data_IF_872727160099
#
_entry.id   IF_872727160099
#
_cell.length_a   1.000
_cell.length_b   1.000
_cell.length_c   1.000
_cell.angle_alpha   90.00
_cell.angle_beta   90.00
_cell.angle_gamma   90.00
#
_symmetry.space_group_name_H-M   'P 1'
#
loop_
_entity.id
_entity.type
_entity.pdbx_description
1 polymer ?
#
# COMPACT_ATOMS: atom_id res chain seq x y z
N UNK A 1 9.15 18.84 33.35
CA UNK A 1 8.83 19.03 31.64
C UNK A 1 8.01 18.27 30.99
N UNK A 2 7.32 18.58 30.19
CA UNK A 2 6.77 17.72 29.55
C UNK A 2 7.07 16.89 28.32
N UNK A 3 7.20 15.55 28.53
CA UNK A 3 8.27 14.88 27.29
C UNK A 3 7.89 15.10 25.96
N UNK A 4 9.18 14.91 25.71
CA UNK A 4 9.41 15.78 24.50
C UNK A 4 8.24 14.68 23.20
N UNK A 5 7.99 15.92 22.18
CA UNK A 5 6.86 14.78 21.33
C UNK A 5 7.48 13.60 20.59
N UNK A 6 7.18 12.19 20.24
CA UNK A 6 7.52 11.70 19.75
C UNK A 6 8.19 11.73 18.07
N UNK A 7 8.52 11.35 17.87
CA UNK A 7 9.57 11.68 16.34
C UNK A 7 9.28 10.26 15.57
N UNK A 8 8.75 10.57 14.49
CA UNK A 8 8.81 9.51 13.23
C UNK A 8 9.39 9.70 11.97
N UNK A 9 9.93 9.24 11.54
CA UNK A 9 10.81 9.11 10.16
C UNK A 9 9.53 8.00 8.90
N UNK A 10 9.05 9.06 7.88
CA UNK A 10 7.90 8.72 7.45
C UNK A 10 8.87 8.84 6.05
N UNK A 11 9.22 7.34 5.44
CA UNK A 11 9.69 7.25 3.95
C UNK A 11 8.72 6.77 3.30
N UNK A 12 8.67 7.69 1.92
CA UNK A 12 7.41 7.61 0.72
C UNK A 12 6.31 8.49 1.28
N UNK A 13 6.69 9.21 2.14
CA UNK A 13 6.07 10.18 3.14
C UNK A 13 5.27 11.12 2.13
N UNK A 14 5.67 11.22 1.13
CA UNK A 14 4.35 12.07 -0.23
C UNK A 14 4.00 11.44 -1.21
N UNK A 15 3.98 9.75 -0.89
CA UNK A 15 3.41 8.92 -1.40
C UNK A 15 1.43 8.73 -0.78
N UNK A 16 0.70 8.13 -2.16
CA UNK A 16 -0.66 8.19 -1.76
C UNK A 16 -0.71 7.48 0.13
N UNK A 17 -0.59 6.83 0.51
CA UNK A 17 -0.61 6.03 1.64
C UNK A 17 0.58 6.69 2.71
N UNK A 18 1.66 7.00 2.57
CA UNK A 18 2.51 8.09 2.99
C UNK A 18 1.76 9.31 3.90
N UNK A 19 1.44 9.92 3.07
CA UNK A 19 1.23 11.49 2.92
C UNK A 19 -0.39 11.21 4.36
N UNK A 20 -1.04 10.17 4.11
CA UNK A 20 -2.34 10.09 5.00
C UNK A 20 -1.90 9.67 6.63
N UNK A 21 -0.82 9.13 6.30
CA UNK A 21 0.04 8.52 7.75
C UNK A 21 0.63 9.73 8.51
N UNK A 22 1.57 10.34 7.50
CA UNK A 22 2.00 11.59 7.95
C UNK A 22 1.22 12.64 8.68
N UNK A 23 0.06 12.82 8.12
CA UNK A 23 -1.24 13.88 8.48
C UNK A 23 -1.72 12.95 10.15
N UNK A 24 -2.27 12.06 10.12
CA UNK A 24 -2.67 11.15 11.00
C UNK A 24 -1.79 11.17 12.26
N UNK A 25 -0.22 11.04 11.79
CA UNK A 25 0.89 11.33 12.71
C UNK A 25 0.83 12.66 13.45
N UNK A 26 0.95 13.75 12.90
CA UNK A 26 1.06 14.97 12.91
C UNK A 26 -0.22 15.44 14.25
N UNK A 27 -1.60 15.10 13.28
CA UNK A 27 -3.03 15.16 14.34
C UNK A 27 -2.90 14.46 15.78
N UNK A 28 -2.16 13.35 15.76
CA UNK A 28 -1.80 12.55 16.93
C UNK A 28 -0.22 13.25 17.87
N UNK A 29 0.34 14.40 17.62
CA UNK A 29 0.88 15.34 18.43
C UNK A 29 2.23 14.70 17.71
N UNK A 30 2.56 14.01 16.99
CA UNK A 30 3.70 13.96 16.81
C UNK A 30 4.91 15.10 15.46
N UNK A 31 6.20 14.75 16.08
CA UNK A 31 6.66 15.54 14.98
C UNK A 31 7.16 14.75 13.69
N UNK A 32 6.91 14.53 12.52
CA UNK A 32 6.73 14.27 11.60
C UNK A 32 8.04 14.69 10.35
N UNK A 33 9.04 13.99 10.32
CA UNK A 33 9.84 14.16 9.16
C UNK A 33 9.92 13.22 8.09
N UNK A 34 9.38 13.82 6.80
CA UNK A 34 8.91 12.88 5.38
C UNK A 34 10.15 12.73 4.37
N UNK A 35 10.48 11.45 4.59
CA UNK A 35 11.48 11.08 3.47
C UNK A 35 10.99 10.87 2.39
N UNK A 36 11.38 11.53 0.79
CA UNK A 36 10.55 11.16 -0.36
C UNK A 36 11.81 11.32 -1.72
N UNK A 37 11.93 10.64 -2.32
CA UNK A 37 12.62 10.80 -3.57
C UNK A 37 11.99 11.51 -5.18
N UNK A 38 10.54 11.72 -4.33
CA UNK A 38 9.68 11.93 -5.36
C UNK A 38 10.16 11.61 -6.81
N UNK A 39 10.77 11.26 -7.25
CA UNK A 39 12.01 11.08 -8.44
C UNK A 39 11.92 9.95 -8.93
N UNK A 40 11.87 8.86 -9.58
CA UNK A 40 12.23 8.88 -11.11
C UNK A 40 13.42 8.95 -11.32
N UNK A 41 14.74 8.58 -10.17
CA UNK A 41 16.17 8.81 -10.90
C UNK A 41 16.98 7.85 -11.55
N UNK A 42 17.65 7.54 -12.14
CA UNK A 42 18.56 6.52 -12.95
C UNK A 42 19.54 6.33 -12.07
N UNK A 43 20.48 5.67 -11.72
CA UNK A 43 21.50 4.93 -10.98
C UNK A 43 22.88 5.24 -12.51
N UNK A 44 22.25 5.10 -13.25
CA UNK A 44 23.46 5.52 -14.40
C UNK A 44 23.97 7.48 -14.09
N UNK A 45 22.80 8.06 -13.53
CA UNK A 45 23.54 9.22 -13.55
C UNK A 45 24.71 9.90 -12.67
N UNK A 46 25.16 8.84 -11.99
CA UNK A 46 26.10 8.43 -10.40
C UNK A 46 26.92 7.91 -10.58
N UNK A 47 26.77 6.89 -11.86
CA UNK A 47 27.61 5.63 -11.50
C UNK A 47 29.18 6.08 -11.73
N UNK A 48 29.90 7.29 -12.43
CA UNK A 48 30.90 7.78 -12.55
C UNK A 48 31.59 7.77 -11.18
N UNK A 49 30.84 8.26 -10.00
CA UNK A 49 31.37 8.87 -8.60
C UNK A 49 31.42 7.86 -8.00
N UNK A 50 31.33 6.28 -8.22
CA UNK A 50 30.89 5.27 -7.45
C UNK A 50 32.40 4.76 -6.39
N UNK A 51 33.48 5.12 -7.20
CA UNK A 51 34.74 5.05 -6.71
C UNK A 51 35.97 5.73 -5.81
N UNK A 52 34.66 7.47 -5.96
CA UNK A 52 35.50 8.01 -4.80
C UNK A 52 35.00 8.05 -3.53
N UNK A 53 35.94 8.25 -2.82
CA UNK A 53 36.59 7.89 -1.32
C UNK A 53 35.62 8.77 -0.59
N UNK A 54 34.90 10.04 -1.27
CA UNK A 54 33.81 10.58 -0.26
C UNK A 54 32.78 11.01 -0.91
N UNK A 55 32.29 10.11 -2.10
CA UNK A 55 30.97 9.72 -2.52
C UNK A 55 30.21 8.65 -1.77
N UNK A 56 29.05 8.93 -1.56
CA UNK A 56 28.29 7.77 -1.35
C UNK A 56 26.90 7.47 -1.70
N UNK A 57 26.49 6.71 -2.40
CA UNK A 57 25.22 6.79 -3.27
C UNK A 57 24.57 5.87 -2.44
N UNK A 58 23.71 5.90 -1.31
CA UNK A 58 22.67 5.00 -0.85
C UNK A 58 21.36 5.51 -1.37
N UNK A 59 21.43 3.89 -1.94
CA UNK A 59 19.85 3.76 -2.12
C UNK A 59 19.03 2.99 -1.09
N UNK A 60 18.45 3.69 -0.94
CA UNK A 60 17.46 4.29 0.16
C UNK A 60 16.42 2.90 0.25
N UNK A 61 17.23 1.87 0.49
CA UNK A 61 16.48 -0.01 0.72
C UNK A 61 16.17 0.18 2.37
N UNK A 62 15.71 -1.13 2.28
CA UNK A 62 14.92 -1.76 3.96
C UNK A 62 16.13 -1.93 4.84
N UNK A 63 17.08 -2.39 3.92
CA UNK A 63 18.69 -2.54 4.91
C UNK A 63 19.13 -1.28 5.57
N UNK A 64 18.94 -0.22 4.77
CA UNK A 64 19.75 0.89 5.30
C UNK A 64 18.88 1.52 6.44
N UNK A 65 17.57 1.77 6.15
CA UNK A 65 16.58 1.77 7.14
C UNK A 65 16.77 1.45 8.36
N UNK A 66 16.66 0.00 8.21
CA UNK A 66 16.84 -0.68 9.62
C UNK A 66 18.57 -0.81 10.04
N UNK A 67 19.68 -0.10 9.30
CA UNK A 67 21.00 0.48 9.94
C UNK A 67 20.59 1.43 10.87
N UNK A 68 19.75 2.70 10.29
CA UNK A 68 19.47 3.73 10.99
C UNK A 68 18.16 3.91 12.09
N UNK A 69 17.52 2.78 11.86
CA UNK A 69 17.00 2.39 13.09
C UNK A 69 17.04 1.92 13.95
N UNK A 70 18.58 0.93 13.91
CA UNK A 70 19.22 0.11 14.87
C UNK A 70 19.83 1.29 15.83
N UNK A 71 20.46 2.16 14.87
CA UNK A 71 21.20 3.03 15.81
C UNK A 71 21.11 4.05 16.16
N UNK A 72 19.51 4.42 16.00
CA UNK A 72 18.66 5.79 16.67
C UNK A 72 18.10 4.81 17.83
N UNK A 73 17.64 3.25 17.90
CA UNK A 73 17.15 2.61 18.90
C UNK A 73 15.61 3.07 18.63
N UNK A 74 15.66 3.15 16.95
CA UNK A 74 13.54 3.20 16.93
C UNK A 74 13.64 2.27 16.58
N UNK A 75 11.88 1.85 16.64
CA UNK A 75 10.53 1.32 15.96
C UNK A 75 11.03 1.44 14.89
N UNK A 76 10.89 0.08 13.83
CA UNK A 76 11.29 0.33 12.55
C UNK A 76 9.51 -0.36 11.88
N UNK A 77 8.73 -0.07 11.00
CA UNK A 77 7.62 -0.49 10.70
C UNK A 77 8.12 -0.71 9.37
N UNK A 78 7.87 -1.64 8.58
CA UNK A 78 7.77 -2.11 7.19
C UNK A 78 6.39 -2.15 6.86
N UNK A 79 6.06 -1.41 5.62
CA UNK A 79 5.17 -1.21 4.87
C UNK A 79 4.83 -2.64 4.05
N UNK A 80 5.28 -3.77 4.02
CA UNK A 80 4.52 -4.81 2.95
C UNK A 80 3.76 -5.21 2.33
N UNK A 81 3.23 -5.87 1.60
CA UNK A 81 1.96 -6.26 0.65
C UNK A 81 1.62 -7.46 0.22
N UNK A 82 0.07 -7.92 -0.26
CA UNK A 82 -0.48 -8.93 -0.36
C UNK A 82 0.31 -9.47 -1.14
N UNK A 83 1.59 -8.20 -2.17
CA UNK A 83 2.28 -9.77 -3.28
C UNK A 83 3.06 -10.85 -2.50
N UNK A 84 3.15 -10.59 -1.54
CA UNK A 84 4.11 -11.48 -0.80
C UNK A 84 3.55 -12.89 -1.02
N UNK A 85 2.03 -12.77 -0.93
CA UNK A 85 1.15 -14.26 -1.11
C UNK A 85 1.15 -14.53 -2.59
N UNK A 86 1.74 -13.76 -3.22
CA UNK A 86 1.87 -14.27 -5.11
C UNK A 86 0.13 -14.48 -5.61
N UNK A 87 -0.06 -15.64 -6.38
CA UNK A 87 -0.97 -16.29 -7.03
C UNK A 87 -1.38 -17.54 -6.30
N UNK A 88 -2.07 -16.66 -4.66
CA UNK A 88 -2.26 -17.68 -3.70
C UNK A 88 -3.22 -19.13 -4.18
N UNK A 89 -2.67 -19.98 -3.65
CA UNK A 89 -3.43 -21.67 -3.39
C UNK A 89 -4.38 -21.45 -2.21
N UNK A 90 -4.57 -20.59 -1.67
CA UNK A 90 -5.52 -20.96 -0.44
C UNK A 90 -6.03 -19.35 0.25
N UNK A 91 -7.71 -19.71 0.24
CA UNK A 91 -8.52 -18.57 0.56
C UNK A 91 -9.56 -18.57 1.84
N UNK A 92 -9.58 -17.49 3.09
CA UNK A 92 -8.80 -16.41 2.39
C UNK A 92 -7.27 -16.71 2.80
N UNK A 93 -6.02 -15.50 3.10
CA UNK A 93 -4.54 -15.74 2.92
C UNK A 93 -4.49 -15.03 4.63
N UNK A 94 -4.33 -16.44 5.18
CA UNK A 94 -3.68 -16.15 6.64
C UNK A 94 -2.31 -15.31 6.77
N UNK A 95 -1.34 -14.86 7.41
CA UNK A 95 -0.43 -14.43 7.75
C UNK A 95 0.86 -15.81 7.68
N UNK A 96 0.31 -16.59 8.07
CA UNK A 96 1.57 -18.05 7.87
C UNK A 96 1.28 -18.50 6.79
N UNK A 97 0.76 -18.16 5.48
CA UNK A 97 0.55 -18.86 4.20
C UNK A 97 2.11 -18.34 3.59
N UNK A 98 2.97 -18.51 2.94
CA UNK A 98 4.42 -18.87 2.73
C UNK A 98 4.39 -17.84 1.37
N UNK A 99 3.15 -18.12 0.90
CA UNK A 99 3.03 -17.64 -1.37
C UNK A 99 3.39 -18.41 -1.82
N UNK A 100 2.97 -18.19 -3.18
CA UNK A 100 3.43 -18.93 -4.37
C UNK A 100 3.43 -17.68 -5.31
N UNK A 101 4.76 -17.47 -5.55
CA UNK A 101 5.64 -16.70 -5.95
C UNK A 101 6.41 -16.73 -7.25
N UNK A 102 6.42 -16.36 -8.64
CA UNK A 102 6.85 -17.12 -9.41
C UNK A 102 8.36 -15.68 -9.05
N UNK A 103 9.56 -16.08 -8.93
CA UNK A 103 10.79 -15.23 -8.76
C UNK A 103 11.06 -14.46 -9.99
N UNK A 104 10.78 -14.81 -11.01
CA UNK A 104 11.49 -14.97 -12.43
C UNK A 104 10.47 -14.22 -13.34
N UNK A 105 9.06 -14.20 -12.88
CA UNK A 105 7.95 -13.21 -14.11
C UNK A 105 8.22 -11.93 -13.99
N UNK A 106 7.84 -11.25 -14.90
CA UNK A 106 7.60 -9.72 -15.06
C UNK A 106 7.23 -8.91 -13.55
N UNK A 107 6.99 -9.67 -12.52
CA UNK A 107 6.17 -9.23 -11.17
C UNK A 107 7.51 -9.36 -10.26
N UNK A 108 8.23 -9.84 -10.37
CA UNK A 108 9.03 -10.89 -9.29
C UNK A 108 9.76 -9.42 -8.39
N UNK A 109 10.28 -8.45 -9.37
CA UNK A 109 10.85 -7.52 -8.64
C UNK A 109 10.40 -7.02 -8.01
N UNK A 110 9.09 -6.50 -7.90
CA UNK A 110 8.10 -6.09 -6.99
C UNK A 110 8.27 -6.69 -5.59
N UNK A 111 7.46 -8.46 -6.22
CA UNK A 111 7.21 -9.02 -5.03
C UNK A 111 8.57 -9.82 -4.71
N UNK A 112 9.79 -10.27 -5.13
CA UNK A 112 10.61 -10.79 -3.97
C UNK A 112 11.45 -9.99 -3.40
N UNK A 113 11.47 -8.47 -3.53
CA UNK A 113 11.94 -7.00 -3.19
C UNK A 113 11.13 -7.28 -1.81
N UNK A 114 9.83 -6.99 -1.63
CA UNK A 114 9.19 -7.21 -0.38
C UNK A 114 9.60 -8.28 0.11
N UNK A 115 9.69 -10.09 -0.17
CA UNK A 115 9.79 -11.00 0.54
C UNK A 115 11.12 -10.73 1.09
N UNK A 116 12.09 -10.31 0.59
CA UNK A 116 13.60 -10.03 1.00
C UNK A 116 13.37 -9.06 2.00
N UNK A 117 12.49 -7.83 2.30
CA UNK A 117 12.45 -6.69 2.89
C UNK A 117 11.80 -7.19 4.87
N UNK A 118 10.67 -8.59 4.15
CA UNK A 118 10.46 -8.89 5.48
C UNK A 118 10.82 -9.92 5.95
N UNK A 119 11.77 -10.57 4.97
CA UNK A 119 13.38 -11.48 5.71
C UNK A 119 14.31 -10.69 6.28
N UNK A 120 14.77 -8.92 5.99
CA UNK A 120 15.86 -8.29 6.46
C UNK A 120 15.27 -7.97 7.84
N UNK A 121 13.91 -7.32 8.08
CA UNK A 121 13.50 -7.01 9.16
C UNK A 121 13.04 -7.71 10.17
N UNK A 122 12.95 -9.49 9.93
CA UNK A 122 13.30 -10.66 10.71
C UNK A 122 14.10 -11.13 11.09
N UNK A 123 15.76 -10.50 10.08
CA UNK A 123 16.78 -10.65 10.37
C UNK A 123 17.24 -10.00 11.68
N UNK A 124 16.62 -8.55 11.43
CA UNK A 124 16.93 -7.41 12.70
C UNK A 124 16.90 -7.98 13.64
N UNK A 125 15.21 -7.93 14.03
CA UNK A 125 14.89 -8.16 15.13
C UNK A 125 15.53 -9.80 16.16
N UNK A 126 16.01 -10.55 15.01
CA UNK A 126 16.31 -12.05 15.84
C UNK A 126 17.59 -11.78 16.33
N UNK A 127 18.16 -10.89 15.28
CA UNK A 127 19.75 -10.83 15.86
C UNK A 127 20.13 -9.68 16.11
N UNK A 128 19.65 -8.64 16.85
CA UNK A 128 19.88 -7.48 17.26
C UNK A 128 18.58 -6.98 18.29
N UNK A 129 17.78 -7.53 18.43
CA UNK A 129 16.76 -7.21 19.42
C UNK A 129 16.05 -5.99 19.02
N UNK A 130 15.64 -5.56 18.05
CA UNK A 130 15.48 -4.23 17.17
C UNK A 130 13.35 -4.72 17.69
N UNK A 131 12.94 -4.13 17.88
CA UNK A 131 11.61 -3.35 17.58
C UNK A 131 10.98 -3.02 16.79
N UNK A 132 10.33 -4.42 15.93
CA UNK A 132 9.79 -4.38 14.50
C UNK A 132 8.64 -3.96 14.35
N UNK A 133 7.93 -4.08 13.19
CA UNK A 133 6.57 -4.36 12.91
C UNK A 133 6.33 -4.89 11.61
N UNK A 134 5.62 -5.41 11.09
CA UNK A 134 5.16 -5.97 9.36
C UNK A 134 3.45 -5.95 9.30
N UNK A 135 3.30 -5.11 8.32
CA UNK A 135 2.31 -4.49 7.82
C UNK A 135 2.02 -5.49 6.32
N UNK A 136 1.36 -6.81 6.16
CA UNK A 136 1.02 -7.06 4.77
C UNK A 136 -0.55 -6.18 4.30
N UNK A 137 0.09 -5.11 3.55
CA UNK A 137 -0.78 -4.25 2.41
C UNK A 137 -1.70 -4.66 2.05
N UNK A 138 -3.10 -4.64 1.68
CA UNK A 138 -4.12 -5.39 0.93
C UNK A 138 -4.79 -4.36 0.06
N UNK A 139 -5.07 -4.41 -1.16
CA UNK A 139 -5.80 -3.53 -2.22
C UNK A 139 -6.35 -2.20 -1.36
N UNK A 140 -6.00 -1.12 -1.20
CA UNK A 140 -6.52 0.29 -0.77
C UNK A 140 -6.12 1.39 -1.48
N UNK A 141 -7.85 1.69 -1.41
CA UNK A 141 -8.10 3.04 -2.33
C UNK A 141 -8.63 4.17 -1.90
N UNK A 142 -8.84 5.90 -1.52
CA UNK A 142 -8.64 7.12 -0.98
C UNK A 142 -8.44 7.94 -2.12
N UNK A 143 -8.11 9.05 -1.54
CA UNK A 143 -8.00 10.80 -2.14
C UNK A 143 -6.48 10.82 -2.20
N UNK A 144 -5.56 11.18 -3.37
CA UNK A 144 -4.18 11.34 -3.58
C UNK A 144 -3.64 10.23 -3.88
N UNK A 145 -4.30 9.16 -4.67
CA UNK A 145 -4.15 7.78 -5.38
C UNK A 145 -3.42 8.61 -6.54
N UNK A 146 -2.72 7.70 -7.19
CA UNK A 146 -1.96 8.83 -8.73
C UNK A 146 -2.88 7.87 -9.57
N UNK A 147 -3.12 9.02 -10.62
CA UNK A 147 -4.19 9.08 -11.89
C UNK A 147 -3.85 7.61 -12.55
N UNK A 148 -2.44 7.69 -13.62
CA UNK A 148 -1.97 6.44 -13.81
C UNK A 148 -1.00 5.70 -13.85
N UNK A 149 -1.51 4.92 -12.87
CA UNK A 149 -0.88 4.17 -11.95
C UNK A 149 -1.52 2.52 -12.09
N UNK A 150 -2.46 2.34 -13.28
CA UNK A 150 -2.87 0.59 -13.77
C UNK A 150 -3.71 0.09 -13.11
N UNK A 151 -3.82 1.16 -12.16
CA UNK A 151 -4.88 0.06 -10.74
C UNK A 151 -6.42 0.92 -11.19
N UNK A 152 -7.29 -0.58 -11.11
CA UNK A 152 -9.03 -0.68 -11.46
C UNK A 152 -9.62 0.78 -10.99
N UNK A 153 -9.35 1.15 -9.70
CA UNK A 153 -9.98 1.97 -9.08
C UNK A 153 -9.84 3.95 -9.77
N UNK A 154 -8.28 4.02 -9.93
CA UNK A 154 -8.38 5.54 -10.64
C UNK A 154 -8.83 5.37 -12.10
N UNK A 155 -8.09 4.31 -12.98
CA UNK A 155 -8.56 4.18 -14.05
C UNK A 155 -10.13 4.32 -14.32
N UNK A 156 -11.03 3.72 -13.46
CA UNK A 156 -12.11 3.62 -13.78
C UNK A 156 -12.88 5.08 -13.50
N UNK A 157 -12.31 5.56 -12.50
CA UNK A 157 -12.42 7.26 -11.83
C UNK A 157 -12.56 8.02 -12.93
N UNK A 158 -11.49 8.01 -13.79
CA UNK A 158 -10.81 8.79 -14.85
C UNK A 158 -11.98 8.75 -16.08
N UNK A 159 -11.92 7.36 -16.18
CA UNK A 159 -12.92 7.29 -17.87
C UNK A 159 -14.44 7.76 -17.32
N UNK A 160 -15.22 7.24 -16.18
CA UNK A 160 -16.03 7.89 -16.06
C UNK A 160 -16.31 9.43 -15.39
N UNK A 161 -15.39 10.02 -14.95
CA UNK A 161 -15.48 11.66 -14.99
C UNK A 161 -14.77 12.27 -16.30
N UNK A 162 -14.46 11.60 -17.17
CA UNK A 162 -14.16 12.57 -18.64
C UNK A 162 -15.28 11.82 -19.52
N UNK A 163 -16.17 11.14 -19.23
CA UNK A 163 -17.57 10.27 -20.05
C UNK A 163 -16.57 9.52 -21.22
N UNK A 164 -15.32 8.81 -20.59
CA UNK A 164 -14.51 7.95 -21.63
C UNK A 164 -15.37 6.73 -21.58
N UNK A 165 -14.91 5.44 -22.44
CA UNK A 165 -15.42 3.99 -22.20
C UNK A 165 -14.46 3.64 -20.98
N UNK A 166 -15.29 3.06 -20.19
CA UNK A 166 -14.38 2.44 -18.79
C UNK A 166 -14.29 0.65 -19.14
N UNK A 167 -13.10 0.54 -19.04
CA UNK A 167 -12.52 -0.21 -19.62
C UNK A 167 -12.56 -1.62 -18.80
N UNK A 168 -13.21 -3.03 -18.56
CA UNK A 168 -13.34 -4.27 -18.07
C UNK A 168 -12.30 -5.27 -18.91
N UNK A 169 -11.56 -5.48 -18.13
CA UNK A 169 -10.87 -6.55 -18.43
C UNK A 169 -11.73 -8.00 -18.32
N UNK A 170 -11.78 -8.96 -18.88
CA UNK A 170 -12.33 -10.17 -19.08
C UNK A 170 -14.14 -9.83 -19.05
N UNK A 171 -14.69 -10.69 -17.89
CA UNK A 171 -15.95 -10.81 -18.02
C UNK A 171 -16.53 -10.05 -17.24
N UNK A 172 -15.48 -9.11 -15.97
CA UNK A 172 -15.66 -8.34 -15.20
C UNK A 172 -15.82 -9.54 -14.28
N UNK A 173 -16.18 -10.56 -13.76
CA UNK A 173 -16.45 -11.68 -12.64
C UNK A 173 -15.85 -11.92 -11.53
N UNK A 174 -13.99 -11.32 -11.60
CA UNK A 174 -13.12 -11.46 -11.02
C UNK A 174 -13.18 -10.48 -9.79
N UNK A 175 -12.77 -10.78 -8.23
CA UNK A 175 -12.93 -9.96 -7.56
C UNK A 175 -11.80 -9.12 -7.00
N UNK A 176 -11.92 -8.17 -6.15
CA UNK A 176 -11.14 -7.35 -5.44
C UNK A 176 -11.84 -7.56 -3.91
N UNK A 177 -10.87 -7.49 -3.08
CA UNK A 177 -11.21 -6.62 -1.35
C UNK A 177 -10.53 -4.97 -1.93
N UNK A 178 -11.40 -4.34 -1.45
CA UNK A 178 -10.68 -2.28 -1.72
C UNK A 178 -10.75 -2.24 0.05
N UNK A 179 -9.54 -1.47 0.53
CA UNK A 179 -9.90 -1.13 2.11
C UNK A 179 -9.59 0.41 1.52
N UNK A 180 -10.58 1.10 2.44
CA UNK A 180 -10.79 2.68 2.46
C UNK A 180 -9.15 3.51 3.25
N UNK A 181 -8.84 4.23 3.22
CA UNK A 181 -7.22 4.61 3.31
C UNK A 181 -7.20 4.97 4.85
N UNK A 182 -8.51 5.96 5.18
CA UNK A 182 -8.33 5.77 6.73
C UNK A 182 -8.45 4.67 7.26
N UNK A 183 -9.26 3.64 7.10
CA UNK A 183 -9.32 2.57 7.94
C UNK A 183 -7.76 1.59 7.97
N UNK A 184 -7.34 1.54 7.06
CA UNK A 184 -5.54 0.94 6.75
C UNK A 184 -4.79 1.91 7.45
N UNK A 185 -4.62 3.24 7.34
CA UNK A 185 -4.07 4.25 8.35
C UNK A 185 -4.03 4.12 9.96
N UNK A 186 -5.50 3.87 10.37
CA UNK A 186 -6.10 3.28 11.43
C UNK A 186 -5.20 1.84 11.77
N UNK A 187 -5.06 1.20 11.28
CA UNK A 187 -5.00 -0.27 11.34
C UNK A 187 -3.23 -0.02 11.47
N UNK A 188 -2.28 0.71 10.82
CA UNK A 188 -1.23 1.10 10.98
C UNK A 188 -0.51 2.02 12.67
N UNK A 189 -1.40 2.64 12.86
CA UNK A 189 -1.15 3.73 14.28
C UNK A 189 -1.56 2.90 14.94
N UNK A 190 -2.44 1.55 14.86
CA UNK A 190 -2.20 0.72 16.22
C UNK A 190 -1.50 -0.07 16.14
N UNK A 191 -0.87 -0.70 15.11
CA UNK A 191 -0.23 -1.34 15.37
C UNK A 191 1.48 -0.51 16.32
N UNK A 192 1.69 0.68 15.57
CA UNK A 192 2.65 1.36 16.52
C UNK A 192 2.57 0.93 18.00
N UNK A 193 1.75 1.24 18.40
CA UNK A 193 1.52 1.05 19.72
C UNK A 193 1.59 0.09 20.50
N UNK A 194 0.90 -1.06 19.68
CA UNK A 194 1.50 -2.80 20.30
C UNK A 194 2.26 -3.52 20.73
N UNK A 195 2.71 -4.25 21.46
CA UNK A 195 4.06 -4.89 21.58
C UNK A 195 3.38 -6.46 20.78
N UNK A 196 3.76 -6.52 19.75
CA UNK A 196 3.53 -7.03 18.77
C UNK A 196 4.74 -7.51 17.45
N UNK A 197 5.36 -8.86 16.97
CA UNK A 197 6.77 -8.54 16.19
C UNK A 197 5.78 -9.21 14.41
N UNK A 198 5.27 -10.29 14.48
CA UNK A 198 4.79 -10.92 13.68
C UNK A 198 4.03 -10.09 12.60
N UNK A 199 3.96 -10.36 11.37
CA UNK A 199 3.35 -10.06 10.70
C UNK A 199 1.58 -9.71 10.64
N UNK A 200 1.39 -8.44 10.38
CA UNK A 200 -0.21 -8.34 10.22
C UNK A 200 -0.72 -8.69 9.08
N UNK A 201 -2.04 -8.40 8.72
CA UNK A 201 -2.36 -8.17 7.55
C UNK A 201 -3.60 -6.96 7.43
N UNK A 202 -3.67 -6.21 7.09
CA UNK A 202 -4.54 -5.14 6.87
C UNK A 202 -5.11 -4.60 5.31
N UNK A 203 -6.86 -4.57 5.78
CA UNK A 203 -7.48 -5.13 4.17
C UNK A 203 -9.17 -5.16 4.59
N UNK A 204 -9.49 -5.44 3.83
CA UNK A 204 -10.81 -5.37 4.29
C UNK A 204 -11.07 -7.13 3.47
N UNK A 205 -12.17 -8.02 4.02
CA UNK A 205 -12.64 -8.71 3.49
C UNK A 205 -13.94 -9.08 2.73
N UNK A 206 -14.62 -7.36 2.39
CA UNK A 206 -15.65 -7.57 1.88
C UNK A 206 -15.14 -7.35 0.00
N UNK A 207 -15.71 -8.20 -0.88
CA UNK A 207 -15.28 -8.49 -2.08
C UNK A 207 -16.24 -7.85 -3.14
N UNK A 208 -15.38 -7.02 -4.27
CA UNK A 208 -17.01 -6.60 -4.92
C UNK A 208 -15.95 -7.27 -6.84
N UNK A 209 -17.08 -7.68 -7.65
CA UNK A 209 -16.23 -8.06 -9.21
C UNK A 209 -15.98 -6.62 -9.60
N UNK A 210 -15.11 -6.78 -10.49
CA UNK A 210 -14.89 -5.40 -11.54
C UNK A 210 -15.95 -5.07 -12.50
N UNK A 211 -17.00 -6.01 -12.67
CA UNK A 211 -17.82 -5.12 -13.22
C UNK A 211 -18.87 -4.63 -11.88
N UNK A 212 -18.96 -4.48 -10.99
CA UNK A 212 -19.84 -4.16 -10.24
C UNK A 212 -19.00 -3.04 -9.43
N UNK A 213 -17.62 -2.66 -9.36
CA UNK A 213 -17.53 -1.80 -9.23
C UNK A 213 -17.13 -0.81 -10.33
N UNK A 214 -17.32 -1.27 -11.35
CA UNK A 214 -17.07 -0.09 -12.71
C UNK A 214 -18.38 0.69 -12.72
N UNK A 215 -19.40 0.05 -12.40
CA UNK A 215 -21.00 0.18 -12.51
C UNK A 215 -21.55 0.77 -11.69
N UNK A 216 -20.29 0.80 -9.94
CA UNK A 216 -21.16 1.69 -9.06
C UNK A 216 -19.67 3.13 -9.33
N UNK A 217 -18.61 3.10 -9.55
CA UNK A 217 -18.33 4.54 -9.95
C UNK A 217 -19.00 5.00 -10.50
N UNK A 218 -19.24 4.33 -11.77
CA UNK A 218 -20.14 5.30 -13.27
C UNK A 218 -21.10 6.36 -12.58
N UNK A 219 -22.14 5.38 -12.35
CA UNK A 219 -23.16 6.07 -11.52
C UNK A 219 -22.83 6.68 -10.52
N UNK A 220 -22.13 6.80 -9.40
CA UNK A 220 -21.87 7.56 -8.42
C UNK A 220 -21.28 8.54 -9.01
N UNK A 221 -20.42 8.97 -10.39
CA UNK A 221 -19.91 10.01 -10.95
C UNK A 221 -20.90 10.53 -11.92
N UNK A 222 -22.53 10.59 -11.69
CA UNK A 222 -23.17 10.61 -12.84
C UNK A 222 -22.89 10.75 -14.20
N UNK A 223 -21.94 9.67 -14.32
CA UNK A 223 -21.48 9.48 -15.97
C UNK A 223 -22.28 8.48 -17.23
N UNK A 224 -22.13 9.24 -18.27
CA UNK A 224 -22.82 7.84 -19.20
C UNK A 224 -21.93 6.91 -19.86
N UNK A 225 -20.60 7.35 -19.41
CA UNK A 225 -19.89 6.21 -20.28
C UNK A 225 -20.11 4.44 -20.97
N UNK A 226 -20.34 4.08 -21.69
CA UNK A 226 -20.36 2.48 -22.01
C UNK A 226 -19.24 1.70 -20.75
N UNK A 227 -19.02 0.69 -20.99
CA UNK A 227 -18.45 -0.02 -20.46
C UNK A 227 -17.80 -1.46 -21.52
N UNK A 228 -16.99 -1.21 -21.80
CA UNK A 228 -15.95 -2.01 -22.78
C UNK A 228 -15.52 -3.02 -22.39
N UNK A 229 -15.38 -4.17 -23.19
CA UNK A 229 -14.47 -5.67 -22.20
C UNK A 229 -13.40 -5.64 -23.28
N UNK A 230 -12.57 -6.20 -22.27
CA UNK A 230 -11.10 -6.32 -23.17
C UNK A 230 -10.62 -7.71 -22.56
N UNK A 231 -9.64 -8.37 -23.69
CA UNK A 231 -9.11 -9.62 -22.84
C UNK A 231 -7.55 -9.42 -21.33
N UNK A 232 -8.23 -10.51 -20.73
CA UNK A 232 -8.00 -10.24 -19.12
C UNK A 232 -6.19 -10.11 -20.06
N UNK A 233 -5.51 -9.59 -18.95
CA UNK A 233 -3.89 -9.67 -19.38
C UNK A 233 -3.64 -11.27 -18.32
N UNK A 234 -2.03 -11.40 -19.14
CA UNK A 234 -1.44 -12.53 -18.23
C UNK A 234 -1.06 -11.81 -17.07
N UNK A 235 -1.03 -12.64 -15.92
CA UNK A 235 -0.67 -12.96 -14.69
C UNK A 235 -1.53 -12.30 -13.88
N UNK A 236 -2.83 -11.81 -13.93
CA UNK A 236 -3.73 -11.22 -12.84
C UNK A 236 -4.37 -12.07 -12.28
N UNK A 237 -4.28 -12.16 -10.66
CA UNK A 237 -4.30 -13.13 -9.69
C UNK A 237 -5.70 -13.17 -9.17
N UNK A 238 -6.49 -14.21 -9.33
CA UNK A 238 -7.42 -14.60 -9.56
C UNK A 238 -8.76 -14.26 -8.08
N UNK A 239 -7.81 -14.60 -7.23
CA UNK A 239 -8.20 -13.76 -5.96
C UNK A 239 -7.46 -13.60 -5.25
N UNK A 240 -7.82 -12.67 -4.09
CA UNK A 240 -6.96 -12.23 -3.16
C UNK A 240 -7.95 -11.24 -1.86
N UNK A 241 -8.06 -12.02 -0.45
CA UNK A 241 -8.93 -11.91 0.26
C UNK A 241 -8.33 -12.25 1.81
N UNK A 242 -7.37 -11.00 2.44
CA UNK A 242 -7.22 -11.19 4.21
C UNK A 242 -7.80 -11.74 4.90
N UNK A 243 -7.40 -12.66 5.31
CA UNK A 243 -7.65 -13.32 6.57
C UNK A 243 -6.93 -12.13 8.18
N UNK A 244 -8.34 -11.42 8.27
CA UNK A 244 -8.04 -9.99 9.49
C UNK A 244 -8.21 -11.19 10.74
N UNK A 245 -8.33 -11.96 10.95
CA UNK A 245 -8.42 -12.72 12.19
C UNK A 245 -7.12 -12.29 13.37
N UNK A 246 -6.20 -12.21 12.95
CA UNK A 246 -4.98 -11.59 13.93
C UNK A 246 -5.02 -9.85 14.15
N UNK A 247 -5.67 -8.99 13.33
CA UNK A 247 -5.70 -7.81 12.88
C UNK A 247 -6.57 -7.53 14.47
N UNK A 248 -7.69 -8.17 13.98
CA UNK A 248 -8.92 -7.99 15.04
C UNK A 248 -8.74 -8.66 16.29
N UNK A 249 -7.92 -9.84 16.63
CA UNK A 249 -6.99 -10.29 18.17
C UNK A 249 -6.14 -8.90 18.35
N UNK A 250 -5.18 -8.77 17.57
CA UNK A 250 -3.93 -7.77 18.09
C UNK A 250 -4.36 -6.57 18.31
N UNK A 251 -4.81 -5.88 17.24
CA UNK A 251 -5.33 -4.38 17.31
C UNK A 251 -6.46 -3.94 17.55
N UNK A 252 -7.36 -5.25 17.51
CA UNK A 252 -9.04 -4.52 18.16
C UNK A 252 -9.64 -3.48 16.52
N UNK A 253 -9.30 -4.01 15.33
CA UNK A 253 -9.09 -3.25 14.55
C UNK A 253 -10.15 -4.19 13.33
N UNK A 254 -10.89 -3.59 12.99
CA UNK A 254 -11.42 -4.45 11.27
C UNK A 254 -11.66 -2.51 10.30
N UNK A 255 -11.99 -2.50 9.14
CA UNK A 255 -12.54 -1.86 8.55
C UNK A 255 -13.91 -1.23 8.39
N UNK A 256 -13.84 0.15 9.00
CA UNK A 256 -15.20 0.45 9.37
C UNK A 256 -15.69 1.35 8.20
N UNK A 257 -15.02 2.07 7.08
CA UNK A 257 -15.69 2.88 5.86
C UNK A 257 -16.09 1.72 4.56
N UNK A 258 -17.56 2.01 4.53
CA UNK A 258 -18.10 1.40 3.49
C UNK A 258 -17.29 1.50 2.17
N UNK A 259 -17.35 0.45 0.98
CA UNK A 259 -17.07 0.72 -0.49
C UNK A 259 -17.83 2.44 -0.61
N UNK A 260 -19.20 2.22 -0.78
CA UNK A 260 -19.67 3.55 -1.24
C UNK A 260 -19.12 4.48 -0.70
N UNK A 261 -18.89 4.98 0.85
CA UNK A 261 -18.56 6.06 1.61
C UNK A 261 -17.51 6.50 1.00
N UNK A 262 -16.43 5.53 1.17
CA UNK A 262 -14.69 5.40 0.67
C UNK A 262 -15.20 6.02 -0.81
N UNK A 263 -15.64 5.83 -1.83
CA UNK A 263 -15.66 6.06 -3.44
C UNK A 263 -16.13 7.49 -3.20
N UNK A 264 -17.41 7.75 -2.39
CA UNK A 264 -17.73 9.23 -3.02
C UNK A 264 -16.32 10.11 -2.59
N UNK A 265 -16.21 9.86 -1.32
CA UNK A 265 -14.89 11.15 -1.18
C UNK A 265 -13.55 11.00 -2.18
N UNK A 266 -13.51 9.67 -2.96
CA UNK A 266 -12.25 9.83 -3.95
C UNK A 266 -12.50 10.52 -4.93
N UNK A 267 -14.00 10.65 -5.41
CA UNK A 267 -14.60 10.67 -6.55
C UNK A 267 -14.45 12.61 -6.09
N UNK A 268 -14.89 12.99 -4.89
CA UNK A 268 -15.09 14.14 -5.05
C UNK A 268 -13.15 14.89 -6.00
N UNK A 269 -12.66 14.04 -4.57
CA UNK A 269 -10.96 14.60 -4.99
C UNK A 269 -10.49 14.06 -6.34
N UNK A 270 -11.05 13.51 -7.15
CA UNK A 270 -10.41 13.13 -8.42
C UNK A 270 -11.47 14.39 -9.30
N UNK A 271 -12.75 14.72 -9.17
CA UNK A 271 -13.09 15.58 -9.91
C UNK A 271 -12.58 17.38 -9.07
N UNK A 272 -12.21 17.50 -8.19
CA UNK A 272 -11.89 18.81 -7.88
C UNK A 272 -10.14 18.72 -8.65
N UNK A 273 -9.53 17.61 -8.56
CA UNK A 273 -7.58 17.40 -9.37
C UNK A 273 -8.23 17.12 -11.42
N UNK A 274 -8.97 17.51 -11.47
CA UNK A 274 -9.49 17.60 -13.29
C UNK A 274 -10.05 18.75 -13.56
N UNK A 275 -10.97 19.66 -12.57
CA UNK A 275 -11.23 20.99 -12.75
C UNK A 275 -9.82 21.93 -12.49
N UNK A 276 -9.02 21.76 -11.91
CA UNK A 276 -7.65 22.28 -11.53
C UNK A 276 -6.38 22.78 -12.67
N UNK A 277 -6.97 22.07 -13.56
CA UNK A 277 -5.84 21.84 -14.99
C UNK A 277 -6.25 22.38 -15.66
#
# INVERSE_FOLDING_TARGET
MPLPPRRAVVTGGAGFLGSHLCERLLADGWRVVCVDNLVTGAAKNVAHLRDHKSFESIQHGTHNMLGLARAKKALFLLASTSEVYGDPQVNPQPETYWGNVNPLGPRAVYDEAKRAAEAFTMAYHRTHGMTTRIIRIFNTFGPRMRVNDGRAVPNFLLQALKNEPITVYGDGSQTRSLCYVDDLIEGVVRLLEVDFTDPINLGTADEISMLQLATRIRDLCGSSSELVYKPLPEDDPKQRRPDLTRARRVLGWEPRTSLEAGLVRTIAYFRDRLTTR
#
